data_IF_818933519019
#
_entry.id   IF_818933519019
#
_cell.length_a   1.000
_cell.length_b   1.000
_cell.length_c   1.000
_cell.angle_alpha   90.00
_cell.angle_beta   90.00
_cell.angle_gamma   90.00
#
_symmetry.space_group_name_H-M   'P 1'
#
loop_
_entity.id
_entity.type
_entity.pdbx_description
1 polymer ?
#
# COMPACT_ATOMS: atom_id res chain seq x y z
N UNK A 1 -15.44 -5.26 0.33
CA UNK A 1 -13.99 -5.29 0.01
C UNK A 1 -13.70 -6.92 0.02
N UNK A 2 -13.15 -7.49 -1.07
CA UNK A 2 -13.13 -8.98 -0.89
C UNK A 2 -12.15 -9.59 0.06
N UNK A 3 -11.28 -9.24 1.13
CA UNK A 3 -10.40 -9.47 1.74
C UNK A 3 -10.13 -9.17 3.36
N UNK A 4 -11.16 -8.48 3.18
CA UNK A 4 -11.08 -7.64 4.69
C UNK A 4 -11.08 -8.74 5.89
N UNK A 5 -12.07 -9.04 5.94
CA UNK A 5 -12.03 -10.31 6.91
C UNK A 5 -11.02 -11.07 7.41
N UNK A 6 -9.84 -10.99 6.15
CA UNK A 6 -8.81 -11.84 6.31
C UNK A 6 -7.82 -11.02 6.57
N UNK A 7 -8.07 -9.69 7.66
CA UNK A 7 -6.97 -8.79 8.01
C UNK A 7 -7.59 -8.02 9.19
N UNK A 8 -9.29 -7.76 9.53
CA UNK A 8 -9.53 -7.44 10.35
C UNK A 8 -10.52 -8.35 10.89
N UNK A 9 -10.59 -8.63 12.09
CA UNK A 9 -11.98 -9.53 12.49
C UNK A 9 -13.15 -8.33 12.82
N UNK A 10 -14.51 -8.80 11.99
CA UNK A 10 -15.44 -8.12 12.09
C UNK A 10 -16.29 -7.74 13.30
N UNK A 11 -15.84 -8.56 14.66
CA UNK A 11 -16.94 -8.63 15.12
C UNK A 11 -16.07 -7.93 16.76
N UNK A 12 -14.48 -7.62 16.30
CA UNK A 12 -13.83 -7.19 17.66
C UNK A 12 -13.15 -5.62 17.15
N UNK A 13 -13.05 -5.61 15.37
CA UNK A 13 -12.53 -4.48 14.75
C UNK A 13 -10.79 -4.47 14.30
N UNK A 14 -9.92 -5.49 15.55
CA UNK A 14 -8.34 -5.69 15.96
C UNK A 14 -8.30 -6.67 14.71
N UNK A 15 -6.75 -6.70 14.49
CA UNK A 15 -6.02 -7.36 13.13
C UNK A 15 -5.93 -8.83 13.47
N UNK A 16 -6.71 -9.52 12.93
CA UNK A 16 -6.70 -10.78 13.02
C UNK A 16 -5.04 -11.08 12.74
N UNK A 17 -4.38 -12.17 13.04
CA UNK A 17 -3.14 -12.64 13.09
C UNK A 17 -1.97 -12.70 11.84
N UNK A 18 -3.01 -12.84 10.36
CA UNK A 18 -2.69 -12.33 9.23
C UNK A 18 -2.61 -10.69 9.02
N UNK A 19 -3.41 -10.26 9.86
CA UNK A 19 -3.46 -8.87 9.82
C UNK A 19 -1.87 -7.92 10.57
N UNK A 20 -1.99 -8.46 11.61
CA UNK A 20 -0.64 -8.16 12.76
C UNK A 20 0.88 -8.54 11.68
N UNK A 21 0.75 -9.51 10.80
CA UNK A 21 2.16 -10.10 10.37
C UNK A 21 1.79 -9.22 8.84
N UNK A 22 1.01 -8.80 8.35
CA UNK A 22 1.03 -7.92 6.97
C UNK A 22 1.50 -6.41 7.74
N UNK A 23 1.35 -5.58 8.89
CA UNK A 23 1.61 -4.74 9.21
C UNK A 23 3.01 -5.02 10.14
N UNK A 24 3.33 -5.92 10.29
CA UNK A 24 4.85 -5.89 10.45
C UNK A 24 5.94 -6.20 9.80
N UNK A 25 5.62 -6.25 7.97
CA UNK A 25 6.33 -6.38 6.95
C UNK A 25 5.50 -5.01 6.44
N UNK A 26 5.08 -4.43 6.93
CA UNK A 26 5.01 -2.20 6.26
C UNK A 26 5.22 -1.73 7.12
N UNK A 27 6.76 -1.15 6.70
CA UNK A 27 7.39 -0.15 7.37
C UNK A 27 6.58 1.29 7.51
N UNK A 28 5.18 1.21 6.97
CA UNK A 28 4.38 2.47 7.68
C UNK A 28 3.69 2.14 8.61
N UNK A 29 3.83 1.12 9.10
CA UNK A 29 2.96 0.48 10.38
C UNK A 29 1.52 0.70 9.92
N UNK A 30 1.04 0.78 9.11
CA UNK A 30 -0.26 0.59 8.82
C UNK A 30 -0.48 0.26 7.36
N UNK A 31 -2.06 -0.02 7.15
CA UNK A 31 -2.81 -0.51 5.73
C UNK A 31 -2.49 0.99 4.87
N UNK A 32 -2.74 0.96 3.91
CA UNK A 32 -3.15 1.96 3.05
C UNK A 32 -4.40 2.33 2.79
N UNK A 33 -4.49 3.98 2.78
CA UNK A 33 -5.80 4.26 1.73
C UNK A 33 -6.09 4.12 0.27
N UNK A 34 -7.26 3.78 -0.23
CA UNK A 34 -6.95 3.53 -1.40
C UNK A 34 -6.94 5.29 -2.56
N UNK A 35 -7.40 5.76 -1.75
CA UNK A 35 -6.69 7.50 -2.17
C UNK A 35 -5.22 7.78 -2.27
N UNK A 36 -4.37 6.91 -1.73
CA UNK A 36 -2.98 7.09 -1.67
C UNK A 36 -2.45 6.89 -3.10
N UNK A 37 -2.89 6.13 -3.76
CA UNK A 37 -2.59 5.43 -4.98
C UNK A 37 -2.59 6.93 -6.00
N UNK A 38 -3.29 7.65 -6.10
CA UNK A 38 -3.91 8.78 -6.74
C UNK A 38 -2.67 9.62 -6.91
N UNK A 39 -2.12 10.03 -5.95
CA UNK A 39 -1.11 10.89 -5.86
C UNK A 39 0.62 10.31 -6.81
N UNK A 40 0.75 8.75 -7.17
CA UNK A 40 1.59 8.82 -8.19
C UNK A 40 1.32 8.84 -9.44
N UNK A 41 -0.36 8.04 -9.41
CA UNK A 41 -0.78 8.40 -10.97
C UNK A 41 -1.37 9.79 -11.47
N UNK A 42 -1.13 10.78 -10.74
CA UNK A 42 -1.81 12.58 -10.97
C UNK A 42 -0.13 12.79 -11.53
N UNK A 43 1.05 12.03 -10.78
CA UNK A 43 2.64 12.33 -11.06
C UNK A 43 3.14 11.51 -12.36
N UNK A 44 2.52 10.08 -12.32
CA UNK A 44 2.73 9.71 -14.15
C UNK A 44 1.91 10.46 -14.95
N UNK A 45 0.58 10.41 -14.87
CA UNK A 45 -0.19 11.37 -15.66
C UNK A 45 0.19 12.77 -16.50
N UNK A 46 1.64 13.58 -15.64
CA UNK A 46 1.33 14.92 -15.54
C UNK A 46 2.93 14.46 -16.49
N UNK A 47 2.63 15.26 -17.65
CA UNK A 47 3.60 15.51 -18.49
C UNK A 47 5.17 16.41 -18.47
N UNK A 48 4.49 17.43 -17.45
CA UNK A 48 5.37 18.09 -16.61
C UNK A 48 6.51 17.57 -15.43
N UNK A 49 5.78 16.99 -14.78
CA UNK A 49 6.30 16.14 -13.99
C UNK A 49 7.00 14.70 -14.26
N UNK A 50 6.63 14.37 -14.94
CA UNK A 50 6.80 12.67 -15.20
C UNK A 50 7.19 12.55 -16.96
N UNK A 51 7.30 13.90 -17.67
CA UNK A 51 7.59 13.75 -19.37
C UNK A 51 8.61 12.56 -19.58
N UNK A 52 9.61 12.33 -19.24
CA UNK A 52 10.93 11.37 -19.72
C UNK A 52 11.19 10.11 -18.12
N UNK A 53 10.05 9.66 -17.83
CA UNK A 53 9.48 8.68 -16.86
C UNK A 53 9.05 7.85 -17.69
N UNK A 54 9.81 6.44 -17.75
CA UNK A 54 9.15 5.34 -18.64
C UNK A 54 9.74 4.04 -18.29
N UNK A 55 9.16 3.01 -18.13
CA UNK A 55 9.52 1.75 -18.34
C UNK A 55 9.92 1.29 -17.01
N UNK A 56 8.86 2.22 -15.53
CA UNK A 56 9.38 1.62 -14.60
C UNK A 56 8.19 1.16 -13.54
N UNK A 57 8.67 0.44 -12.66
CA UNK A 57 7.26 0.22 -11.66
C UNK A 57 7.83 0.85 -10.37
N UNK A 58 6.45 1.98 -9.88
CA UNK A 58 6.53 2.95 -8.77
C UNK A 58 5.68 2.10 -7.52
N UNK A 59 6.25 1.44 -6.69
CA UNK A 59 5.82 0.68 -5.59
C UNK A 59 5.14 1.78 -5.01
N UNK A 60 3.50 1.69 -4.61
CA UNK A 60 3.02 2.34 -3.41
C UNK A 60 2.37 1.54 -2.52
N UNK A 61 3.10 1.52 -1.55
CA UNK A 61 2.50 -0.18 -0.95
C UNK A 61 3.02 -0.05 0.63
N UNK A 62 3.72 1.16 1.30
CA UNK A 62 4.23 1.83 2.50
C UNK A 62 5.28 1.03 2.71
N UNK A 63 6.34 0.90 1.64
CA UNK A 63 7.46 -0.27 2.40
C UNK A 63 7.53 -1.51 2.13
N UNK A 64 6.53 -2.11 1.90
CA UNK A 64 5.85 -3.62 1.98
C UNK A 64 6.92 -4.77 1.51
N UNK A 65 7.54 -4.62 -0.03
CA UNK A 65 8.44 -4.62 -0.87
C UNK A 65 9.79 -4.92 -0.57
N UNK A 66 10.46 -4.05 0.93
CA UNK A 66 11.87 -3.75 0.87
C UNK A 66 11.68 -4.10 1.97
N UNK A 67 10.66 -4.70 3.16
CA UNK A 67 10.48 -4.98 4.59
C UNK A 67 11.40 -6.28 5.05
N UNK A 68 12.28 -7.06 4.00
CA UNK A 68 12.83 -7.54 4.14
C UNK A 68 15.00 -7.65 3.78
N UNK A 69 15.03 -6.82 3.61
CA UNK A 69 16.33 -6.07 3.22
C UNK A 69 16.82 -5.29 4.37
#
# INVERSE_FOLDING_TARGET
KQNKALLIDEATGDLTPRGKDVIAHTPAGRFGDASELAGVSLFLASEKAAGFVTGVTVPVDGGYLVSNI
#
